data_IF_355483924295
#
_entry.id   IF_355483924295
#
_cell.length_a   1.000
_cell.length_b   1.000
_cell.length_c   1.000
_cell.angle_alpha   90.00
_cell.angle_beta   90.00
_cell.angle_gamma   90.00
#
_symmetry.space_group_name_H-M   'P 1'
#
loop_
_entity.id
_entity.type
_entity.pdbx_description
1 polymer ?
#
# COMPACT_ATOMS: atom_id res chain seq x y z
N UNK A 1 28.90 19.22 3.28
CA UNK A 1 28.81 18.31 2.23
C UNK A 1 27.67 18.95 0.80
N UNK A 2 29.12 19.18 -0.34
CA UNK A 2 28.83 20.27 -1.44
C UNK A 2 27.81 19.01 -2.40
N UNK A 3 26.49 19.42 -2.37
CA UNK A 3 25.71 18.63 -3.36
C UNK A 3 25.67 19.70 -4.78
N UNK A 4 26.12 18.69 -5.81
CA UNK A 4 26.49 19.27 -7.42
C UNK A 4 25.30 18.08 -8.00
N UNK A 5 24.31 19.56 -8.62
CA UNK A 5 23.07 18.83 -9.79
C UNK A 5 23.84 18.52 -10.79
N UNK A 6 23.68 17.71 -11.58
CA UNK A 6 24.47 17.34 -12.81
C UNK A 6 23.19 16.86 -13.90
N UNK A 7 23.43 17.58 -15.06
CA UNK A 7 22.35 17.26 -15.99
C UNK A 7 23.22 16.05 -17.48
N UNK A 8 22.67 14.79 -17.45
CA UNK A 8 23.20 13.59 -17.90
C UNK A 8 22.58 13.23 -19.42
N UNK A 9 22.64 14.34 -20.42
CA UNK A 9 22.26 13.79 -21.75
C UNK A 9 21.97 12.40 -22.10
N UNK A 10 20.59 12.17 -22.29
CA UNK A 10 20.58 10.81 -22.77
C UNK A 10 20.17 9.60 -21.12
N UNK A 11 20.79 9.88 -20.30
CA UNK A 11 20.77 8.93 -18.94
C UNK A 11 19.30 9.39 -18.63
N UNK A 12 19.19 10.54 -18.55
CA UNK A 12 17.66 11.11 -18.01
C UNK A 12 16.81 11.63 -18.58
N UNK A 13 16.80 11.06 -19.91
CA UNK A 13 15.62 10.85 -20.70
C UNK A 13 15.25 9.06 -20.58
N UNK A 14 15.77 8.68 -20.10
CA UNK A 14 15.21 7.00 -19.95
C UNK A 14 14.21 6.65 -18.66
N UNK A 15 12.84 5.88 -19.57
CA UNK A 15 11.87 5.97 -18.94
C UNK A 15 11.94 5.14 -17.47
N UNK A 16 11.11 5.03 -16.56
CA UNK A 16 10.85 3.68 -15.76
C UNK A 16 10.58 2.60 -16.03
N UNK A 17 11.06 1.50 -15.64
CA UNK A 17 10.29 0.03 -15.45
C UNK A 17 10.33 -0.28 -13.84
N UNK A 18 9.35 -0.18 -13.31
CA UNK A 18 9.24 -0.82 -12.03
C UNK A 18 10.06 -2.88 -11.77
N UNK A 19 10.91 -2.77 -10.96
CA UNK A 19 11.44 -4.27 -10.80
C UNK A 19 12.51 -4.17 -11.40
N UNK A 20 12.89 -3.50 -12.54
CA UNK A 20 14.35 -3.13 -13.50
C UNK A 20 15.54 -3.43 -12.06
N UNK A 21 16.66 -4.00 -12.11
CA UNK A 21 17.59 -3.79 -11.52
C UNK A 21 18.39 -2.67 -12.14
N UNK A 22 18.81 -1.77 -11.73
CA UNK A 22 19.59 -0.28 -12.18
C UNK A 22 20.72 -0.58 -11.73
N UNK A 23 21.93 -0.54 -12.39
CA UNK A 23 23.60 -0.53 -12.03
C UNK A 23 23.82 0.55 -12.62
N UNK A 24 24.03 1.70 -11.62
CA UNK A 24 24.94 3.06 -11.45
C UNK A 24 26.65 3.23 -10.91
N UNK A 25 27.08 3.65 -11.84
CA UNK A 25 29.00 3.56 -11.47
C UNK A 25 29.26 5.06 -11.98
N UNK A 26 30.34 5.49 -10.45
CA UNK A 26 31.11 6.63 -11.59
C UNK A 26 32.81 6.05 -11.19
N UNK A 27 33.23 6.00 -12.74
CA UNK A 27 34.17 5.43 -12.82
C UNK A 27 34.97 6.22 -13.55
N UNK A 28 36.35 6.66 -13.64
CA UNK A 28 37.22 7.20 -14.43
C UNK A 28 36.44 8.70 -14.89
N UNK A 29 35.92 9.44 -14.08
CA UNK A 29 35.42 10.57 -14.47
C UNK A 29 33.85 10.52 -15.25
N UNK A 30 33.40 9.89 -15.41
CA UNK A 30 32.72 9.07 -16.27
C UNK A 30 31.45 8.32 -15.20
N UNK A 31 29.81 9.30 -15.81
CA UNK A 31 29.26 8.24 -15.28
C UNK A 31 28.64 7.31 -15.95
N UNK A 32 28.96 5.96 -15.82
CA UNK A 32 28.21 4.35 -16.19
C UNK A 32 27.06 4.31 -15.67
N UNK A 33 25.97 3.96 -17.27
CA UNK A 33 24.67 3.21 -16.48
C UNK A 33 24.68 2.09 -17.24
N UNK A 34 24.87 0.82 -16.93
CA UNK A 34 24.62 -0.39 -17.44
C UNK A 34 23.01 -1.22 -17.82
N UNK A 35 22.98 -1.21 -19.19
CA UNK A 35 21.75 -1.43 -19.32
C UNK A 35 21.59 -3.40 -18.69
N UNK A 36 20.48 -3.02 -17.85
CA UNK A 36 20.03 -4.50 -16.84
C UNK A 36 19.67 -6.10 -18.37
N UNK A 37 19.99 -5.86 -18.80
CA UNK A 37 19.58 -6.84 -19.66
C UNK A 37 19.80 -6.35 -21.39
N UNK A 38 20.03 -7.43 -22.34
CA UNK A 38 20.60 -7.46 -23.79
C UNK A 38 19.14 -6.54 -24.51
N UNK A 39 19.06 -5.34 -25.35
CA UNK A 39 18.20 -4.96 -25.96
C UNK A 39 18.34 -5.11 -27.58
N UNK A 40 17.00 -5.62 -28.02
CA UNK A 40 17.11 -5.89 -29.49
C UNK A 40 17.00 -4.05 -30.15
N UNK A 41 17.17 -3.76 -31.41
CA UNK A 41 17.21 -2.75 -32.12
C UNK A 41 15.96 -2.22 -32.05
N UNK A 42 15.74 -1.34 -31.55
CA UNK A 42 13.94 -1.06 -31.67
C UNK A 42 13.35 -0.53 -30.65
N UNK A 43 13.98 -1.47 -29.38
CA UNK A 43 13.72 -1.82 -28.11
C UNK A 43 14.08 -0.44 -27.60
N UNK A 44 13.13 -0.34 -26.44
CA UNK A 44 12.66 1.00 -25.45
C UNK A 44 13.93 0.20 -24.30
N UNK A 45 14.69 1.18 -24.04
CA UNK A 45 15.77 1.08 -23.35
C UNK A 45 15.04 1.48 -21.75
N UNK A 46 14.88 0.98 -20.42
CA UNK A 46 14.03 1.52 -19.09
C UNK A 46 15.02 1.33 -18.42
N UNK A 47 15.12 1.70 -17.03
CA UNK A 47 16.02 1.95 -15.70
C UNK A 47 14.61 2.10 -14.61
N UNK A 48 14.96 1.94 -13.43
CA UNK A 48 14.45 1.96 -11.75
C UNK A 48 14.79 3.24 -11.68
N UNK A 49 13.93 4.22 -11.35
CA UNK A 49 13.52 5.28 -10.35
C UNK A 49 13.98 5.29 -9.33
N UNK A 50 13.83 3.73 -8.26
CA UNK A 50 13.69 3.32 -7.01
C UNK A 50 12.63 2.71 -7.08
N UNK A 51 12.14 2.17 -5.53
CA UNK A 51 10.60 1.39 -5.25
C UNK A 51 10.08 2.03 -5.18
N UNK A 52 9.23 2.99 -5.92
CA UNK A 52 8.18 4.16 -5.82
C UNK A 52 7.11 3.47 -5.90
N UNK A 53 5.82 3.64 -5.19
CA UNK A 53 4.53 3.40 -5.51
C UNK A 53 4.00 4.38 -6.59
N UNK A 54 2.77 4.38 -6.89
CA UNK A 54 2.07 5.22 -8.08
C UNK A 54 1.95 6.61 -7.63
N UNK A 55 1.46 6.49 -6.36
CA UNK A 55 1.61 8.29 -5.42
C UNK A 55 2.40 8.93 -5.92
N UNK A 56 3.65 8.19 -5.80
CA UNK A 56 5.00 8.98 -5.86
C UNK A 56 5.75 8.91 -7.52
N UNK A 57 5.20 8.01 -8.41
CA UNK A 57 5.27 8.21 -9.53
C UNK A 57 4.44 9.40 -9.95
N UNK A 58 2.72 9.24 -10.16
CA UNK A 58 2.50 10.44 -10.39
C UNK A 58 2.61 11.69 -10.27
N UNK A 59 2.78 12.11 -8.74
CA UNK A 59 3.40 12.94 -8.35
C UNK A 59 4.97 13.89 -8.87
N UNK A 60 5.54 13.24 -8.99
CA UNK A 60 7.12 13.57 -9.24
C UNK A 60 7.59 13.50 -10.54
N UNK A 61 7.05 12.60 -11.65
CA UNK A 61 6.89 12.00 -13.03
C UNK A 61 5.50 12.29 -13.82
N UNK A 62 4.52 12.32 -12.90
CA UNK A 62 2.96 12.95 -13.87
C UNK A 62 2.46 10.98 -14.43
N UNK A 63 3.21 10.03 -14.49
CA UNK A 63 2.70 8.92 -15.09
C UNK A 63 2.58 7.43 -14.26
N UNK A 64 1.85 6.58 -14.48
CA UNK A 64 1.32 5.37 -13.86
C UNK A 64 1.83 4.42 -13.94
N UNK A 65 2.49 3.63 -13.10
CA UNK A 65 2.44 2.09 -13.76
C UNK A 65 1.30 0.57 -13.41
N UNK A 66 0.93 0.39 -14.64
CA UNK A 66 -0.49 -0.39 -14.15
C UNK A 66 0.58 -1.54 -13.27
N UNK A 67 0.86 -2.20 -13.63
CA UNK A 67 1.66 -3.35 -12.86
C UNK A 67 2.53 -3.46 -12.01
N UNK A 68 2.42 -1.90 -11.58
CA UNK A 68 3.44 -1.45 -10.50
C UNK A 68 3.18 -2.58 -8.93
N UNK A 69 4.21 -3.60 -8.69
CA UNK A 69 4.27 -4.26 -7.69
C UNK A 69 4.22 -3.61 -6.07
N UNK A 70 5.23 -2.28 -6.40
CA UNK A 70 5.13 -1.42 -5.38
C UNK A 70 4.36 -0.63 -5.00
N UNK A 71 3.26 -1.04 -5.69
CA UNK A 71 1.78 -0.37 -5.57
C UNK A 71 1.08 -0.26 -4.26
N UNK A 72 0.50 0.81 -3.14
CA UNK A 72 0.02 0.74 -2.26
C UNK A 72 -1.44 1.66 -2.29
N UNK A 73 -2.54 0.95 -1.59
CA UNK A 73 -3.52 2.07 -1.29
C UNK A 73 -3.61 2.23 0.39
N UNK A 74 -3.72 3.75 0.52
CA UNK A 74 -3.09 4.17 2.06
C UNK A 74 -4.10 4.62 2.64
N UNK A 75 -5.08 4.25 3.80
CA UNK A 75 -6.64 4.49 3.78
C UNK A 75 -5.81 5.15 5.30
N UNK A 76 -5.84 6.68 4.91
CA UNK A 76 -5.86 7.48 5.87
C UNK A 76 -6.99 7.86 7.39
N UNK A 77 -6.40 7.75 8.23
CA UNK A 77 -7.73 7.73 9.44
C UNK A 77 -8.35 6.35 9.32
N UNK A 78 -7.52 5.50 9.27
CA UNK A 78 -7.82 3.95 9.03
C UNK A 78 -8.37 4.02 10.66
N UNK A 79 -7.80 4.05 11.35
CA UNK A 79 -8.45 3.77 13.36
C UNK A 79 -9.76 4.31 13.45
N UNK A 80 -9.34 5.57 13.05
CA UNK A 80 -10.92 6.36 13.29
C UNK A 80 -12.30 5.75 12.49
N UNK A 81 -12.37 5.39 11.41
CA UNK A 81 -12.86 5.19 10.51
C UNK A 81 -13.59 3.66 11.22
N UNK A 82 -12.46 3.16 12.08
CA UNK A 82 -13.24 1.80 12.49
C UNK A 82 -13.70 1.71 13.70
N UNK A 83 -13.31 2.99 14.49
CA UNK A 83 -14.19 3.07 15.64
C UNK A 83 -15.67 4.03 15.16
N UNK A 84 -15.81 4.54 14.56
CA UNK A 84 -17.27 5.00 13.95
C UNK A 84 -17.91 3.97 13.33
N UNK A 85 -17.42 2.85 12.66
CA UNK A 85 -18.09 2.14 11.61
C UNK A 85 -18.20 0.43 11.91
N UNK A 86 -17.21 0.54 12.84
CA UNK A 86 -16.63 -1.16 12.82
C UNK A 86 -17.16 -1.90 14.23
N UNK A 87 -18.20 -2.57 14.13
CA UNK A 87 -18.71 -2.52 15.69
C UNK A 87 -18.03 -3.66 16.42
N UNK A 88 -17.22 -4.37 15.98
CA UNK A 88 -16.43 -5.35 17.00
C UNK A 88 -15.02 -4.34 17.64
N UNK A 89 -14.21 -3.39 16.65
CA UNK A 89 -13.51 -2.34 17.16
C UNK A 89 -13.84 -1.66 18.69
N UNK A 90 -15.44 -1.01 18.29
CA UNK A 90 -16.15 -0.32 19.76
C UNK A 90 -16.53 -1.05 20.57
N UNK A 91 -17.03 -2.53 20.62
CA UNK A 91 -16.79 -3.09 21.53
C UNK A 91 -15.24 -3.37 22.06
N UNK A 92 -14.20 -4.16 21.67
CA UNK A 92 -13.09 -4.12 21.87
C UNK A 92 -12.34 -3.13 22.81
N UNK A 93 -12.47 -1.91 22.05
CA UNK A 93 -11.91 -0.73 22.49
C UNK A 93 -12.66 -0.53 24.28
N UNK A 94 -14.11 -0.63 24.17
CA UNK A 94 -15.03 -0.46 25.16
C UNK A 94 -14.84 -1.32 26.24
N UNK A 95 -14.23 -2.40 25.60
CA UNK A 95 -13.90 -3.22 27.08
C UNK A 95 -12.49 -3.68 27.69
N UNK A 96 -11.48 -2.54 27.12
CA UNK A 96 -10.52 -2.33 27.23
C UNK A 96 -10.04 -0.85 26.86
N UNK A 97 -10.38 0.40 27.58
CA UNK A 97 -10.57 1.71 27.10
C UNK A 97 -8.27 2.18 27.13
N UNK A 98 -7.80 0.95 28.09
CA UNK A 98 -6.25 1.55 27.64
C UNK A 98 -5.59 0.67 26.53
N UNK A 99 -6.49 -0.13 25.60
CA UNK A 99 -5.70 -1.07 24.76
C UNK A 99 -5.02 -0.08 23.52
N UNK A 100 -5.70 0.96 23.39
CA UNK A 100 -4.67 1.92 22.22
C UNK A 100 -3.53 2.69 22.89
N UNK A 101 -3.62 3.12 24.00
CA UNK A 101 -2.45 3.59 24.47
C UNK A 101 -1.06 2.53 25.24
N UNK A 102 -1.73 1.65 25.44
CA UNK A 102 -1.05 0.54 26.09
C UNK A 102 -0.17 -0.03 24.31
N UNK A 103 -0.67 -0.20 23.40
CA UNK A 103 -0.16 -0.21 21.61
C UNK A 103 0.91 0.63 21.60
N UNK A 104 0.14 1.57 21.76
CA UNK A 104 1.39 3.19 21.38
C UNK A 104 2.57 3.26 22.43
N UNK A 105 2.38 2.84 23.37
CA UNK A 105 3.81 3.19 24.60
C UNK A 105 4.48 2.13 24.15
N UNK A 106 3.88 0.71 23.71
CA UNK A 106 4.96 -0.74 23.35
C UNK A 106 5.44 -0.60 22.32
N UNK A 107 4.60 -0.50 21.27
CA UNK A 107 5.06 -0.77 19.98
C UNK A 107 4.32 0.39 19.19
N UNK A 108 5.15 1.84 19.03
CA UNK A 108 4.65 3.33 17.77
C UNK A 108 4.46 2.95 16.91
N UNK A 109 5.06 1.85 16.30
CA UNK A 109 5.20 1.36 14.74
C UNK A 109 4.09 1.02 14.50
N UNK A 110 2.85 0.39 15.60
CA UNK A 110 1.80 -0.21 15.08
C UNK A 110 0.59 0.34 15.42
N UNK A 111 0.81 1.82 16.22
CA UNK A 111 0.01 3.24 16.45
C UNK A 111 0.19 3.53 15.10
N UNK A 112 0.91 3.95 14.63
CA UNK A 112 1.11 4.47 13.33
C UNK A 112 0.28 3.39 12.00
N UNK A 113 0.72 2.54 12.16
CA UNK A 113 -0.07 1.50 11.17
C UNK A 113 -1.58 1.63 10.60
N UNK A 114 -2.12 1.13 12.74
CA UNK A 114 -3.16 1.57 12.76
C UNK A 114 -4.46 2.90 12.18
N UNK A 115 -3.64 3.98 12.32
CA UNK A 115 -3.64 5.45 11.57
C UNK A 115 -3.71 5.72 10.33
N UNK A 116 -2.69 4.96 9.75
CA UNK A 116 -2.58 4.72 8.25
C UNK A 116 -2.62 3.16 7.61
N UNK A 117 -3.47 2.89 7.39
CA UNK A 117 -3.68 1.49 7.47
C UNK A 117 -3.27 1.15 5.59
N UNK A 118 -2.33 0.47 5.05
CA UNK A 118 -1.71 -0.01 4.26
C UNK A 118 -2.19 -1.14 3.45
N UNK A 119 -2.65 -1.55 2.56
CA UNK A 119 -3.33 -2.52 1.79
C UNK A 119 -1.91 -2.36 0.43
N UNK A 120 -1.42 -3.61 0.50
CA UNK A 120 -0.33 -3.33 -0.74
C UNK A 120 -0.74 -4.11 -2.50
N UNK A 121 0.22 -4.03 -3.19
CA UNK A 121 -0.41 -4.22 -4.71
C UNK A 121 -1.05 -4.86 -5.21
N UNK A 122 -1.27 -6.15 -4.54
CA UNK A 122 -1.93 -7.75 -4.40
C UNK A 122 -3.12 -7.70 -3.84
N UNK A 123 -3.54 -6.68 -2.90
CA UNK A 123 -4.91 -6.33 -1.79
C UNK A 123 -4.74 -6.56 -0.61
N UNK A 124 -3.22 -7.55 -0.21
CA UNK A 124 -2.72 -7.62 1.05
C UNK A 124 -2.98 -6.22 2.04
N UNK A 125 -3.12 -6.59 3.33
CA UNK A 125 -2.73 -5.35 3.80
C UNK A 125 -1.41 -5.86 4.90
N UNK A 126 -0.96 -5.04 5.32
CA UNK A 126 0.59 -4.95 5.47
C UNK A 126 0.96 -5.90 7.10
N UNK A 127 2.07 -6.34 7.36
CA UNK A 127 1.98 -7.41 8.20
C UNK A 127 1.92 -6.52 9.97
N UNK A 128 2.82 -5.39 9.11
CA UNK A 128 2.43 -4.23 11.00
C UNK A 128 0.77 -3.98 11.50
N UNK A 129 -0.12 -4.02 10.14
CA UNK A 129 -1.64 -3.47 10.33
C UNK A 129 -1.95 -4.79 10.94
N UNK A 130 -1.68 -5.70 10.07
CA UNK A 130 -2.49 -7.12 10.86
C UNK A 130 -2.37 -7.33 12.26
N UNK A 131 -1.26 -7.23 12.65
CA UNK A 131 -0.71 -7.32 13.54
C UNK A 131 -1.14 -6.61 14.90
N UNK A 132 -1.23 -5.05 14.53
CA UNK A 132 -1.76 -3.98 15.27
C UNK A 132 -3.30 -4.17 15.38
N UNK A 133 -4.06 -4.62 14.38
CA UNK A 133 -5.54 -5.41 14.45
C UNK A 133 -5.68 -6.15 15.43
N UNK A 134 -5.25 -7.28 15.05
CA UNK A 134 -5.10 -8.63 16.21
C UNK A 134 -4.82 -7.95 17.26
N UNK A 135 -4.31 -7.39 18.34
CA UNK A 135 -4.08 -6.69 19.27
C UNK A 135 -5.13 -5.73 19.86
N UNK A 136 -5.50 -5.12 18.75
CA UNK A 136 -6.36 -3.45 19.29
C UNK A 136 -7.89 -4.71 19.09
N UNK A 137 -8.10 -5.90 18.32
CA UNK A 137 -9.60 -6.64 18.51
C UNK A 137 -9.86 -7.71 19.72
N UNK A 138 -8.25 -7.92 20.14
CA UNK A 138 -8.50 -9.09 21.23
C UNK A 138 -9.47 -8.49 22.43
N UNK A 139 -9.77 -9.73 22.92
CA UNK A 139 -10.50 -9.53 23.82
C UNK A 139 -9.51 -9.95 25.17
N UNK A 140 -10.26 -9.06 26.49
CA UNK A 140 -8.98 -8.77 27.71
C UNK A 140 -8.84 -10.26 28.02
N UNK A 141 -9.58 -11.47 28.11
CA UNK A 141 -9.07 -12.99 28.36
C UNK A 141 -7.74 -13.03 27.36
N UNK A 142 -7.88 -13.31 25.83
CA UNK A 142 -7.28 -13.20 24.68
C UNK A 142 -5.66 -12.84 24.92
N UNK A 143 -6.09 -10.98 25.31
CA UNK A 143 -5.08 -10.26 25.41
C UNK A 143 -4.07 -10.24 26.63
N UNK A 144 -4.23 -10.83 28.34
CA UNK A 144 -3.96 -11.44 28.95
C UNK A 144 -3.29 -13.09 28.36
N UNK A 145 -3.27 -13.96 28.02
CA UNK A 145 -2.91 -15.08 27.44
C UNK A 145 -2.36 -15.10 27.02
N UNK A 146 -1.76 -14.12 25.60
CA UNK A 146 -1.30 -13.07 24.89
C UNK A 146 0.04 -13.43 25.59
N UNK A 147 0.23 -12.40 26.69
CA UNK A 147 1.44 -11.64 27.13
C UNK A 147 1.79 -10.28 27.06
N UNK A 148 0.05 -9.73 26.04
CA UNK A 148 0.21 -8.22 25.20
C UNK A 148 0.53 -8.33 24.27
N UNK A 149 1.34 -7.22 23.45
CA UNK A 149 1.17 -6.65 22.14
C UNK A 149 1.43 -7.77 21.18
N UNK A 150 2.60 -8.51 22.11
CA UNK A 150 3.91 -9.07 21.26
C UNK A 150 3.55 -10.74 21.04
N UNK A 151 2.30 -11.00 21.68
CA UNK A 151 1.74 -12.17 21.59
C UNK A 151 0.98 -12.47 20.14
N UNK A 152 0.31 -11.52 19.48
CA UNK A 152 -0.57 -11.08 18.46
C UNK A 152 0.53 -10.97 17.23
N UNK A 153 2.09 -10.80 17.20
CA UNK A 153 2.98 -11.01 15.82
C UNK A 153 2.70 -12.05 15.07
N UNK A 154 2.18 -12.82 15.18
CA UNK A 154 2.39 -14.31 14.35
C UNK A 154 0.48 -14.87 14.39
N UNK A 155 -0.16 -14.26 13.26
CA UNK A 155 -1.41 -14.80 13.06
C UNK A 155 -1.94 -15.85 14.13
N UNK A 156 -2.96 -16.21 14.24
CA UNK A 156 -3.91 -17.51 13.87
C UNK A 156 -5.01 -17.65 15.15
N UNK A 157 -6.47 -18.02 14.82
CA UNK A 157 -7.67 -18.12 15.51
C UNK A 157 -8.74 -16.71 15.28
N UNK A 158 -8.84 -16.44 16.75
CA UNK A 158 -10.47 -15.51 16.26
C UNK A 158 -9.44 -14.05 16.12
N UNK A 159 -8.59 -13.71 16.62
CA UNK A 159 -8.43 -12.16 16.80
C UNK A 159 -7.95 -12.23 14.95
N UNK A 160 -7.48 -13.34 14.48
CA UNK A 160 -6.98 -13.09 13.31
C UNK A 160 -8.43 -12.88 12.19
N UNK A 161 -9.40 -13.76 12.30
CA UNK A 161 -10.81 -13.38 11.66
C UNK A 161 -10.87 -12.06 12.08
N UNK A 162 -11.09 -12.03 12.98
CA UNK A 162 -11.71 -10.26 13.40
C UNK A 162 -10.52 -9.39 12.39
N UNK A 163 -9.33 -9.43 12.38
CA UNK A 163 -8.55 -8.47 11.46
C UNK A 163 -8.36 -8.68 10.30
N UNK A 164 -9.18 -9.33 9.89
CA UNK A 164 -9.57 -9.74 8.42
C UNK A 164 -10.69 -9.49 8.15
N UNK A 165 -11.61 -9.24 9.02
CA UNK A 165 -13.07 -8.81 8.77
C UNK A 165 -12.86 -7.39 8.78
N UNK A 166 -12.30 -6.47 10.21
CA UNK A 166 -11.76 -5.17 9.73
C UNK A 166 -11.07 -4.36 8.43
N UNK A 167 -10.05 -5.11 7.74
CA UNK A 167 -9.48 -4.98 6.65
C UNK A 167 -10.42 -5.33 5.64
N UNK A 168 -11.46 -6.29 5.45
CA UNK A 168 -12.68 -6.37 4.25
C UNK A 168 -13.49 -5.26 4.42
N UNK A 169 -14.06 -5.07 5.93
CA UNK A 169 -14.79 -4.35 5.55
C UNK A 169 -14.56 -2.72 5.59
N UNK A 170 -13.34 -1.90 5.91
CA UNK A 170 -12.42 -0.76 5.54
C UNK A 170 -12.28 -0.76 3.94
N UNK A 171 -12.18 -1.86 3.14
CA UNK A 171 -11.89 -2.23 2.09
C UNK A 171 -13.02 -1.22 0.78
N UNK A 172 -14.05 -2.30 1.31
CA UNK A 172 -15.34 -2.14 0.64
C UNK A 172 -15.98 -1.23 1.21
N UNK A 173 -15.64 -0.49 2.43
CA UNK A 173 -16.35 0.78 2.17
C UNK A 173 -15.85 2.36 1.77
N UNK A 174 -14.57 1.48 1.32
CA UNK A 174 -13.94 2.62 0.23
C UNK A 174 -14.04 2.55 -0.79
N UNK A 175 -14.32 1.27 -1.20
CA UNK A 175 -14.67 0.87 -2.42
C UNK A 175 -15.92 1.37 -3.24
N UNK A 176 -17.05 1.36 -2.02
CA UNK A 176 -18.58 1.73 -2.35
C UNK A 176 -18.52 3.29 -2.45
N UNK A 177 -17.35 4.04 -1.17
CA UNK A 177 -17.58 5.44 -1.49
C UNK A 177 -16.85 6.13 -3.06
N UNK A 178 -16.37 5.17 -3.85
CA UNK A 178 -15.93 5.72 -5.23
C UNK A 178 -17.36 5.87 -6.15
N UNK A 179 -16.62 7.31 -6.77
CA UNK A 179 -17.87 7.72 -7.65
C UNK A 179 -18.03 7.17 -8.57
N UNK A 180 -16.86 6.28 -9.25
CA UNK A 180 -17.46 5.42 -10.12
C UNK A 180 -16.83 4.01 -10.29
N UNK A 181 -17.38 3.06 -11.05
CA UNK A 181 -17.14 1.45 -10.35
C UNK A 181 -15.99 1.42 -11.44
N UNK A 182 -15.35 0.26 -11.27
CA UNK A 182 -14.04 -0.36 -12.06
C UNK A 182 -14.28 -0.47 -13.68
N UNK A 183 -15.38 -0.85 -14.10
CA UNK A 183 -16.06 -0.90 -15.32
C UNK A 183 -16.36 0.10 -16.08
N UNK A 184 -16.93 1.29 -15.38
CA UNK A 184 -16.93 2.39 -15.99
C UNK A 184 -15.69 2.98 -16.11
N UNK A 185 -14.59 2.89 -15.36
CA UNK A 185 -13.19 3.45 -15.51
C UNK A 185 -12.52 2.41 -16.63
N UNK A 186 -12.92 1.56 -16.73
CA UNK A 186 -12.38 1.23 -17.85
C UNK A 186 -12.61 1.94 -19.22
N UNK A 187 -13.87 1.61 -19.20
CA UNK A 187 -14.50 2.27 -20.91
C UNK A 187 -14.50 3.66 -20.76
N UNK A 188 -13.98 4.58 -19.86
CA UNK A 188 -13.58 5.82 -19.50
C UNK A 188 -12.15 5.71 -20.03
N UNK A 189 -11.19 4.69 -19.71
CA UNK A 189 -9.93 5.08 -19.58
C UNK A 189 -10.25 4.64 -21.54
N UNK A 190 -10.31 3.39 -21.86
CA UNK A 190 -10.28 3.31 -23.47
C UNK A 190 -10.55 4.53 -24.48
N UNK A 191 -11.43 5.58 -24.13
CA UNK A 191 -11.56 6.62 -24.61
C UNK A 191 -11.13 8.09 -24.56
N UNK A 192 -9.91 7.86 -23.57
CA UNK A 192 -9.19 9.23 -22.92
C UNK A 192 -7.90 9.22 -23.14
N UNK A 193 -7.12 10.27 -23.64
CA UNK A 193 -6.26 10.29 -24.18
C UNK A 193 -5.24 11.62 -22.70
N UNK A 194 -4.04 11.77 -22.67
CA UNK A 194 -3.27 12.67 -22.14
C UNK A 194 -3.72 12.66 -20.75
N UNK A 195 -3.31 13.30 -20.36
CA UNK A 195 -3.27 13.53 -18.22
C UNK A 195 -4.25 12.82 -17.60
N UNK A 196 -5.78 12.90 -18.46
CA UNK A 196 -7.05 12.85 -18.19
C UNK A 196 -6.94 11.05 -18.01
N UNK A 197 -6.16 10.30 -18.80
CA UNK A 197 -5.87 9.01 -18.59
C UNK A 197 -5.28 8.22 -17.96
N UNK A 198 -3.86 9.19 -17.82
CA UNK A 198 -2.83 9.07 -16.23
C UNK A 198 -3.99 9.03 -15.30
N UNK A 199 -4.52 10.45 -14.79
CA UNK A 199 -5.57 9.73 -13.38
C UNK A 199 -7.07 9.03 -13.77
N UNK A 200 -7.07 8.44 -14.70
CA UNK A 200 -7.71 7.61 -14.80
C UNK A 200 -7.65 5.79 -14.10
N UNK A 201 -6.29 5.57 -14.94
CA UNK A 201 -5.64 4.55 -14.79
C UNK A 201 -5.31 4.49 -13.71
N UNK A 202 -4.25 5.75 -12.36
CA UNK A 202 -4.39 5.45 -10.81
C UNK A 202 -5.63 5.22 -10.39
N UNK A 203 -6.56 5.59 -10.52
CA UNK A 203 -8.18 5.45 -9.77
C UNK A 203 -8.21 4.25 -10.36
N UNK A 204 -8.32 3.46 -11.42
CA UNK A 204 -8.34 1.87 -11.56
C UNK A 204 -7.62 0.92 -10.67
N UNK A 205 -6.23 1.67 -10.20
CA UNK A 205 -4.98 0.41 -9.74
C UNK A 205 -5.90 0.60 -8.29
N UNK A 206 -5.91 1.99 -7.95
CA UNK A 206 -6.48 2.36 -6.37
C UNK A 206 -7.84 1.24 -6.21
N UNK A 207 -8.55 1.13 -7.04
CA UNK A 207 -9.70 0.61 -7.02
C UNK A 207 -9.49 -0.89 -6.75
N UNK A 208 -8.29 -1.73 -7.74
CA UNK A 208 -8.13 -3.16 -7.75
C UNK A 208 -7.62 -3.20 -6.68
N UNK A 209 -6.25 -2.88 -6.00
CA UNK A 209 -5.87 -3.15 -4.45
C UNK A 209 -7.50 -3.58 -3.38
N UNK A 210 -8.26 -2.48 -3.57
CA UNK A 210 -9.58 -2.28 -2.66
C UNK A 210 -10.28 -3.47 -3.07
N UNK A 211 -10.48 -3.83 -4.17
CA UNK A 211 -11.48 -5.41 -4.55
C UNK A 211 -10.57 -6.44 -4.16
N UNK A 212 -9.60 -6.43 -4.51
CA UNK A 212 -8.36 -7.68 -4.28
C UNK A 212 -8.14 -7.83 -2.74
N UNK A 213 -8.25 -6.77 -2.21
CA UNK A 213 -8.47 -7.01 -0.14
C UNK A 213 -9.75 -7.82 -0.25
N UNK A 214 -10.89 -6.80 -0.71
CA UNK A 214 -12.03 -7.56 -0.08
C UNK A 214 -12.34 -9.17 -0.27
N UNK A 215 -11.83 -9.69 -2.09
CA UNK A 215 -11.63 -11.30 -2.00
C UNK A 215 -10.75 -11.88 -1.24
N UNK A 216 -9.60 -11.51 -0.77
CA UNK A 216 -8.67 -11.88 0.03
C UNK A 216 -9.23 -12.30 1.60
N UNK A 217 -9.59 -10.94 2.22
CA UNK A 217 -9.87 -10.89 3.57
C UNK A 217 -11.55 -11.69 3.66
N UNK A 218 -11.91 -11.99 2.83
CA UNK A 218 -13.23 -12.73 2.58
C UNK A 218 -13.34 -14.11 3.11
N UNK A 219 -14.18 -13.89 5.05
CA UNK A 219 -13.80 -14.99 5.96
C UNK A 219 -15.27 -15.90 5.87
N UNK A 220 -16.11 -15.52 4.86
CA UNK A 220 -17.93 -16.50 4.17
C UNK A 220 -16.85 -17.83 3.89
N UNK A 221 -16.43 -18.05 3.29
CA UNK A 221 -15.71 -19.24 2.36
C UNK A 221 -15.30 -20.07 3.53
#
# INVERSE_FOLDING_TARGET
SNTAYVLMPLIDAINHKTMLKTEFEFSGGSFVLRAPRDYKRGEEVFISYGVLNNDELITRYGFVDADNVADVYRFEGFLPFLQANHEPMKRALGADPNRLATIKRTHPELDEALWNGNFISDGNAEDKLLWALRAALATPEEFAAANGVDGFKLGGGAPDRRAADAVRASAAAHLDACPTTLERDAEELAATDGPRKTAIAFRIRKKRILRDACAIYDTSK
#
